data_IF_564450730665
#
_entry.id   IF_564450730665
#
_cell.length_a   1.000
_cell.length_b   1.000
_cell.length_c   1.000
_cell.angle_alpha   90.00
_cell.angle_beta   90.00
_cell.angle_gamma   90.00
#
_symmetry.space_group_name_H-M   'P 1'
#
loop_
_entity.id
_entity.type
_entity.pdbx_description
1 polymer ?
#
# COMPACT_ATOMS: atom_id res chain seq x y z
N UNK A 1 21.43 -25.37 -9.89
CA UNK A 1 21.64 -26.94 -9.47
C UNK A 1 22.77 -27.10 -7.84
N UNK A 2 23.64 -26.14 -7.47
CA UNK A 2 24.55 -26.62 -6.69
C UNK A 2 23.93 -25.88 -5.29
N UNK A 3 23.23 -25.12 -5.16
CA UNK A 3 22.30 -24.41 -3.99
C UNK A 3 21.47 -25.24 -3.26
N UNK A 4 20.76 -26.15 -3.82
CA UNK A 4 19.70 -27.08 -3.38
C UNK A 4 20.61 -28.09 -2.64
N UNK A 5 21.38 -28.57 -3.56
CA UNK A 5 22.40 -30.25 -2.63
C UNK A 5 22.60 -29.80 -1.33
N UNK A 6 23.29 -28.29 -0.84
CA UNK A 6 24.12 -28.31 0.47
C UNK A 6 22.86 -28.16 1.33
N UNK A 7 21.91 -27.52 1.35
CA UNK A 7 20.60 -27.46 2.07
C UNK A 7 20.00 -28.79 2.43
N UNK A 8 19.99 -29.53 1.12
CA UNK A 8 19.99 -31.14 1.83
C UNK A 8 20.76 -31.63 2.69
N UNK A 9 22.30 -31.37 2.50
CA UNK A 9 23.26 -32.23 3.18
C UNK A 9 22.96 -31.54 4.45
N UNK A 10 22.71 -30.02 4.90
CA UNK A 10 22.81 -29.61 6.15
C UNK A 10 21.59 -30.19 6.86
N UNK A 11 20.39 -30.79 6.18
CA UNK A 11 19.15 -31.15 7.15
C UNK A 11 19.58 -32.74 7.50
N UNK A 12 20.50 -33.25 6.56
CA UNK A 12 21.23 -34.92 7.04
C UNK A 12 21.79 -34.71 7.68
N UNK A 13 22.94 -33.88 8.17
CA UNK A 13 23.62 -33.81 9.43
C UNK A 13 22.32 -33.40 10.75
N UNK A 14 21.47 -32.74 10.57
CA UNK A 14 20.50 -32.39 11.66
C UNK A 14 19.97 -34.04 11.94
N UNK A 15 19.58 -34.42 10.82
CA UNK A 15 18.73 -35.74 11.40
C UNK A 15 19.59 -36.91 12.09
N UNK A 16 20.87 -37.30 11.86
CA UNK A 16 21.90 -37.67 12.30
C UNK A 16 21.83 -37.33 13.56
N UNK A 17 22.57 -36.15 13.81
CA UNK A 17 22.23 -35.63 15.66
C UNK A 17 21.16 -35.93 16.36
N UNK A 18 20.14 -35.66 15.45
CA UNK A 18 18.78 -35.67 16.66
C UNK A 18 18.16 -37.45 17.25
N UNK A 19 19.19 -37.89 15.84
CA UNK A 19 19.27 -39.55 16.05
C UNK A 19 20.13 -40.32 17.11
N UNK A 20 20.99 -39.31 17.57
CA UNK A 20 21.95 -39.94 18.60
C UNK A 20 21.23 -39.61 20.06
N UNK A 21 20.02 -39.17 20.43
CA UNK A 21 19.52 -38.83 21.34
C UNK A 21 18.89 -40.12 21.49
N UNK A 22 18.41 -40.93 22.85
CA UNK A 22 17.55 -41.70 23.28
C UNK A 22 16.27 -41.55 23.31
N UNK A 23 15.47 -42.29 23.17
CA UNK A 23 13.87 -42.08 23.71
C UNK A 23 13.32 -41.93 24.81
N UNK A 24 13.05 -41.29 25.28
CA UNK A 24 12.46 -41.02 27.30
C UNK A 24 11.18 -42.44 27.18
N UNK A 25 11.20 -42.67 28.54
CA UNK A 25 10.64 -44.00 28.82
C UNK A 25 9.39 -42.61 29.66
N UNK A 26 8.14 -43.16 29.47
CA UNK A 26 7.18 -42.34 30.97
C UNK A 26 7.77 -42.00 32.09
N UNK A 27 8.42 -42.99 32.54
CA UNK A 27 9.18 -42.52 33.82
C UNK A 27 10.05 -41.73 33.79
N UNK A 28 10.90 -41.22 32.90
CA UNK A 28 12.17 -40.63 32.75
C UNK A 28 11.53 -39.32 32.64
N UNK A 29 10.57 -38.62 31.45
CA UNK A 29 9.48 -37.84 31.28
C UNK A 29 9.10 -37.36 32.98
N UNK A 30 8.27 -37.92 33.77
CA UNK A 30 8.11 -37.92 35.13
C UNK A 30 9.41 -37.18 35.88
N UNK A 31 10.45 -37.94 36.05
CA UNK A 31 11.79 -37.56 36.76
C UNK A 31 12.05 -36.24 36.21
N UNK A 32 12.14 -35.63 34.85
CA UNK A 32 12.86 -35.00 34.33
C UNK A 32 12.08 -33.68 34.38
N UNK A 33 10.96 -34.09 34.16
CA UNK A 33 9.69 -32.85 34.52
C UNK A 33 9.87 -32.17 36.27
N UNK A 34 10.12 -33.34 36.68
CA UNK A 34 10.17 -32.60 38.61
C UNK A 34 11.48 -31.67 38.45
N UNK A 35 12.96 -32.46 37.91
CA UNK A 35 13.50 -31.82 38.15
C UNK A 35 13.61 -30.04 37.22
N UNK A 36 12.89 -29.85 36.20
CA UNK A 36 12.49 -29.04 35.45
C UNK A 36 11.66 -27.77 36.33
N UNK A 37 11.04 -28.58 37.02
CA UNK A 37 10.20 -27.87 38.09
C UNK A 37 10.94 -27.42 38.80
N UNK A 38 11.64 -28.47 40.09
CA UNK A 38 12.41 -27.58 41.07
C UNK A 38 14.04 -27.03 40.11
N UNK A 39 14.25 -27.03 39.18
CA UNK A 39 15.46 -25.95 39.04
C UNK A 39 14.39 -24.76 38.42
N UNK A 40 13.79 -24.24 38.45
CA UNK A 40 12.30 -23.21 37.56
C UNK A 40 12.20 -22.55 38.95
N UNK A 41 11.88 -23.15 40.17
CA UNK A 41 11.81 -23.14 41.46
C UNK A 41 12.87 -22.01 42.37
N UNK A 42 13.91 -22.59 42.09
CA UNK A 42 15.05 -22.56 42.46
C UNK A 42 15.88 -20.97 41.94
N UNK A 43 15.78 -21.02 40.31
CA UNK A 43 15.65 -19.73 39.56
C UNK A 43 14.76 -18.49 39.82
N UNK A 44 13.38 -18.89 40.42
CA UNK A 44 13.13 -17.89 41.02
C UNK A 44 13.39 -17.10 42.51
N UNK A 45 13.94 -18.21 43.04
CA UNK A 45 14.31 -17.87 44.17
C UNK A 45 15.64 -16.76 44.28
N UNK A 46 16.55 -17.48 43.42
CA UNK A 46 17.86 -16.78 43.02
C UNK A 46 17.82 -15.13 42.48
N UNK A 47 16.61 -14.95 41.95
CA UNK A 47 15.70 -13.49 41.17
C UNK A 47 15.40 -13.05 42.03
N UNK A 48 14.53 -13.45 43.08
CA UNK A 48 13.88 -12.44 43.98
C UNK A 48 15.19 -11.46 45.07
N UNK A 49 14.56 -10.56 45.63
CA UNK A 49 15.32 -9.51 46.64
C UNK A 49 15.03 -10.44 48.23
N UNK A 50 15.00 -11.03 48.36
CA UNK A 50 15.50 -11.80 49.73
C UNK A 50 16.75 -11.84 49.90
N UNK A 51 17.41 -11.62 50.98
CA UNK A 51 18.42 -12.07 51.55
C UNK A 51 18.21 -13.73 51.77
N UNK A 52 19.23 -14.17 50.35
CA UNK A 52 19.35 -15.97 50.85
C UNK A 52 20.74 -16.33 51.74
N UNK A 53 20.78 -17.43 52.26
CA UNK A 53 22.03 -17.63 52.86
C UNK A 53 23.12 -18.21 51.73
N UNK A 54 24.42 -17.87 51.93
CA UNK A 54 25.42 -18.31 50.59
C UNK A 54 25.04 -19.87 50.80
N UNK A 55 25.30 -21.20 51.62
CA UNK A 55 24.61 -22.05 51.88
C UNK A 55 23.60 -22.22 51.01
N UNK A 56 22.51 -21.86 51.17
CA UNK A 56 21.52 -22.06 50.35
C UNK A 56 21.33 -21.52 49.15
N UNK A 57 22.01 -20.52 48.64
CA UNK A 57 22.24 -20.18 47.39
C UNK A 57 23.29 -20.74 46.51
N UNK A 58 24.30 -21.33 47.30
CA UNK A 58 25.01 -22.79 46.21
C UNK A 58 23.56 -23.75 46.12
N UNK A 59 23.13 -24.06 46.97
CA UNK A 59 22.23 -25.37 46.30
C UNK A 59 21.24 -24.88 45.41
N UNK A 60 20.64 -24.00 45.78
CA UNK A 60 19.58 -23.00 44.46
C UNK A 60 20.59 -23.03 43.10
N UNK A 61 21.59 -22.88 43.08
CA UNK A 61 22.84 -22.74 41.60
C UNK A 61 22.62 -24.15 41.36
N UNK A 62 22.60 -24.94 42.00
CA UNK A 62 23.24 -26.72 41.84
C UNK A 62 21.46 -27.17 41.24
N UNK A 63 20.75 -26.84 41.80
CA UNK A 63 19.37 -27.20 41.56
C UNK A 63 18.64 -26.28 40.18
N UNK A 64 18.64 -25.28 39.54
CA UNK A 64 19.16 -24.81 38.45
C UNK A 64 19.70 -25.32 37.53
N UNK A 65 20.92 -25.41 37.64
CA UNK A 65 21.99 -25.88 36.30
C UNK A 65 21.14 -27.46 35.92
N UNK A 66 20.59 -28.46 37.31
CA UNK A 66 20.53 -29.57 37.04
C UNK A 66 18.78 -29.43 36.16
N UNK A 67 18.25 -28.33 36.76
CA UNK A 67 17.20 -28.22 35.86
C UNK A 67 17.06 -27.43 34.44
N UNK A 68 18.23 -26.96 34.27
CA UNK A 68 18.07 -26.24 32.77
C UNK A 68 18.87 -27.38 32.10
N UNK A 69 19.95 -28.36 32.86
CA UNK A 69 20.18 -29.83 32.21
C UNK A 69 19.16 -30.79 31.72
N UNK A 70 18.38 -30.87 32.96
CA UNK A 70 16.66 -32.17 32.31
C UNK A 70 16.30 -30.97 31.46
N UNK A 71 16.11 -29.94 30.81
CA UNK A 71 15.01 -29.32 29.83
C UNK A 71 15.61 -29.58 28.74
N UNK A 72 17.23 -29.11 28.62
CA UNK A 72 18.05 -29.68 27.33
C UNK A 72 17.86 -31.23 27.28
N UNK A 73 17.86 -31.57 28.11
CA UNK A 73 17.73 -33.40 27.81
C UNK A 73 16.39 -33.76 27.08
N UNK A 74 15.44 -33.04 28.00
CA UNK A 74 13.84 -33.45 27.95
C UNK A 74 13.65 -33.21 26.00
N UNK A 75 14.27 -31.98 25.73
CA UNK A 75 14.18 -31.02 24.59
C UNK A 75 14.65 -31.94 22.93
N UNK A 76 15.86 -32.12 23.67
CA UNK A 76 16.58 -33.20 22.59
C UNK A 76 15.80 -34.44 22.49
N UNK A 77 15.90 -35.49 23.24
CA UNK A 77 15.05 -36.70 23.19
C UNK A 77 13.40 -36.52 22.14
N UNK A 78 12.79 -34.97 22.33
CA UNK A 78 12.30 -35.09 21.33
C UNK A 78 11.89 -34.17 20.41
N UNK A 79 13.28 -33.85 19.90
CA UNK A 79 13.25 -33.36 18.26
C UNK A 79 12.99 -34.03 17.52
N UNK A 80 12.91 -35.61 17.37
CA UNK A 80 12.56 -35.97 16.17
C UNK A 80 10.69 -36.19 16.07
N UNK A 81 10.14 -35.93 17.61
CA UNK A 81 9.06 -35.84 17.04
C UNK A 81 8.37 -34.53 16.23
N UNK A 82 9.37 -33.47 16.35
CA UNK A 82 9.12 -32.22 15.91
C UNK A 82 9.37 -32.23 14.34
N UNK A 83 10.56 -32.60 14.07
CA UNK A 83 10.44 -33.87 12.59
C UNK A 83 9.74 -34.34 11.93
N UNK A 84 8.82 -35.42 12.63
CA UNK A 84 7.69 -36.22 11.89
C UNK A 84 6.61 -35.15 12.11
N UNK A 85 6.00 -34.28 12.60
CA UNK A 85 5.11 -33.09 12.58
C UNK A 85 5.30 -31.99 11.29
N UNK A 86 6.65 -31.72 11.28
CA UNK A 86 7.04 -30.82 9.73
C UNK A 86 6.92 -31.46 8.64
N UNK A 87 7.10 -32.62 8.87
CA UNK A 87 6.95 -33.26 7.14
C UNK A 87 5.56 -33.32 6.38
N UNK A 88 4.88 -32.99 7.73
CA UNK A 88 3.06 -33.01 7.01
C UNK A 88 3.23 -32.12 6.51
N UNK A 89 3.82 -30.75 6.40
CA UNK A 89 3.57 -29.31 6.33
C UNK A 89 4.67 -28.85 4.74
N UNK A 90 5.57 -30.03 4.54
CA UNK A 90 6.72 -29.66 3.29
C UNK A 90 6.05 -29.61 2.23
N UNK A 91 6.57 -28.56 1.26
CA UNK A 91 6.07 -28.38 0.23
C UNK A 91 5.48 -26.81 -0.02
N UNK A 92 5.21 -26.78 1.17
CA UNK A 92 3.97 -25.09 1.26
C UNK A 92 4.97 -23.90 0.71
N UNK A 93 5.21 -23.39 1.55
CA UNK A 93 5.14 -21.83 2.49
C UNK A 93 6.23 -21.60 2.30
N UNK A 94 7.12 -22.36 3.25
CA UNK A 94 8.14 -22.54 4.05
C UNK A 94 9.47 -23.65 3.85
N UNK A 95 10.56 -23.70 3.98
CA UNK A 95 11.71 -24.52 3.63
C UNK A 95 11.25 -25.53 4.82
N UNK A 96 11.43 -26.50 4.57
CA UNK A 96 11.43 -27.82 6.05
C UNK A 96 12.54 -27.48 7.05
N UNK A 97 13.44 -27.23 7.01
CA UNK A 97 14.10 -26.76 7.90
C UNK A 97 14.02 -25.51 8.59
N UNK A 98 13.10 -24.84 8.23
CA UNK A 98 12.48 -23.09 9.04
C UNK A 98 11.29 -23.80 9.94
N UNK A 99 10.71 -24.73 9.09
CA UNK A 99 9.50 -25.12 9.83
C UNK A 99 9.91 -26.30 11.16
N UNK A 100 11.07 -26.89 11.20
CA UNK A 100 11.70 -27.64 12.29
C UNK A 100 12.09 -26.91 13.42
N UNK A 101 12.77 -25.98 12.52
CA UNK A 101 13.21 -24.39 13.81
C UNK A 101 11.84 -23.99 14.14
N UNK A 102 10.86 -23.38 14.25
CA UNK A 102 9.69 -22.60 14.46
C UNK A 102 8.97 -24.18 15.46
N UNK A 103 9.14 -25.28 14.83
CA UNK A 103 8.38 -26.42 15.74
C UNK A 103 9.48 -26.77 16.68
N UNK A 104 10.96 -26.22 17.23
CA UNK A 104 11.65 -26.78 18.12
C UNK A 104 11.26 -25.45 19.39
N UNK A 105 11.23 -24.04 18.87
CA UNK A 105 10.93 -23.01 19.74
C UNK A 105 9.43 -23.41 20.54
N UNK A 106 7.94 -24.07 19.66
CA UNK A 106 7.09 -24.32 20.24
C UNK A 106 7.43 -26.19 21.18
N UNK A 107 8.33 -26.56 20.82
CA UNK A 107 8.99 -27.66 21.77
C UNK A 107 9.67 -27.01 22.78
N UNK A 108 10.23 -26.06 22.98
CA UNK A 108 10.83 -25.73 24.27
C UNK A 108 9.79 -24.92 25.34
N UNK A 109 8.74 -24.31 24.65
CA UNK A 109 7.65 -24.06 25.13
C UNK A 109 6.18 -24.94 25.75
N UNK A 110 6.29 -25.83 24.96
CA UNK A 110 5.88 -27.20 25.32
C UNK A 110 6.38 -27.96 26.96
N UNK A 111 8.19 -27.92 26.63
CA UNK A 111 8.52 -28.51 28.05
C UNK A 111 8.51 -27.67 29.11
N UNK A 112 8.48 -26.25 28.86
CA UNK A 112 8.35 -25.34 30.35
C UNK A 112 6.93 -25.11 30.59
N UNK A 113 6.03 -25.36 29.70
CA UNK A 113 5.10 -25.17 30.67
C UNK A 113 4.42 -27.13 30.54
N UNK A 114 5.47 -27.86 30.66
CA UNK A 114 4.39 -28.96 30.87
C UNK A 114 4.66 -29.48 32.48
N UNK A 115 3.00 -30.60 32.58
CA UNK A 115 3.12 -30.51 34.24
C UNK A 115 2.91 -31.98 33.86
N UNK A 116 3.91 -32.74 34.24
CA UNK A 116 4.18 -33.95 35.16
C UNK A 116 3.22 -35.04 35.86
N UNK A 117 2.22 -33.96 37.05
CA UNK A 117 1.36 -34.17 38.18
C UNK A 117 0.04 -34.74 36.97
N UNK A 118 -0.04 -34.17 35.98
CA UNK A 118 -1.56 -34.55 35.23
C UNK A 118 -1.45 -36.08 34.63
N UNK A 119 0.21 -36.50 34.60
CA UNK A 119 -0.28 -38.59 34.36
C UNK A 119 -0.39 -38.02 32.52
N UNK A 120 -0.39 -37.45 31.80
CA UNK A 120 -0.59 -37.85 30.79
C UNK A 120 0.83 -38.01 29.57
N UNK A 121 1.02 -38.55 28.59
CA UNK A 121 2.45 -38.72 28.17
C UNK A 121 2.91 -37.20 27.27
N UNK A 122 4.00 -36.71 27.39
CA UNK A 122 4.62 -35.29 26.97
C UNK A 122 4.17 -35.21 25.64
N UNK A 123 4.84 -36.40 24.50
CA UNK A 123 4.29 -36.27 22.88
C UNK A 123 2.63 -35.76 23.08
N UNK A 124 1.94 -35.73 23.54
CA UNK A 124 0.05 -35.26 23.80
C UNK A 124 0.36 -34.12 23.79
N UNK A 125 1.24 -33.38 24.73
CA UNK A 125 0.88 -31.71 24.98
C UNK A 125 1.94 -31.26 23.88
N UNK A 126 2.90 -31.76 23.91
CA UNK A 126 3.80 -30.95 22.76
C UNK A 126 3.56 -30.96 21.40
N UNK A 127 2.58 -31.82 20.86
CA UNK A 127 2.39 -31.82 19.73
C UNK A 127 1.45 -30.76 19.14
N UNK A 128 0.10 -30.03 20.20
CA UNK A 128 -0.54 -28.81 20.13
C UNK A 128 0.85 -27.50 19.77
N UNK A 129 1.44 -27.69 21.05
CA UNK A 129 2.54 -26.49 20.88
C UNK A 129 3.57 -26.42 19.50
N UNK A 130 3.94 -27.43 19.28
CA UNK A 130 4.72 -27.60 17.91
C UNK A 130 3.54 -27.43 16.65
N UNK A 131 2.71 -27.75 16.72
CA UNK A 131 1.71 -27.55 15.40
C UNK A 131 1.45 -25.83 15.38
N UNK A 132 1.23 -25.22 16.71
CA UNK A 132 1.16 -23.79 17.37
C UNK A 132 2.27 -23.21 16.49
N UNK A 133 3.44 -23.31 16.99
CA UNK A 133 4.15 -22.53 16.63
C UNK A 133 4.46 -22.61 15.09
N UNK A 134 4.44 -23.99 14.40
CA UNK A 134 4.36 -23.94 12.97
C UNK A 134 3.52 -23.72 12.12
N UNK A 135 2.61 -23.41 12.40
CA UNK A 135 1.17 -22.73 11.92
C UNK A 135 1.41 -21.64 11.56
N UNK A 136 1.41 -20.80 13.08
CA UNK A 136 1.81 -19.61 12.88
C UNK A 136 3.14 -18.78 12.36
N UNK A 137 4.11 -19.57 12.50
CA UNK A 137 5.34 -18.92 11.80
C UNK A 137 5.31 -18.95 9.98
N UNK A 138 4.10 -20.03 9.69
CA UNK A 138 3.83 -19.98 8.03
C UNK A 138 3.02 -19.02 8.15
N UNK A 139 2.05 -18.54 9.12
CA UNK A 139 0.97 -17.67 8.62
C UNK A 139 1.85 -16.42 8.56
N UNK A 140 2.83 -16.35 9.49
CA UNK A 140 3.62 -14.82 9.88
C UNK A 140 4.64 -14.84 8.32
N UNK A 141 5.49 -15.73 7.79
CA UNK A 141 6.66 -15.75 7.90
C UNK A 141 6.92 -16.14 6.35
N UNK A 142 5.58 -17.25 5.69
CA UNK A 142 5.09 -17.92 4.53
C UNK A 142 5.10 -17.21 3.09
N UNK A 143 5.06 -16.33 3.41
CA UNK A 143 4.57 -14.97 2.39
C UNK A 143 5.52 -14.17 1.88
N UNK A 144 6.20 -13.95 1.00
CA UNK A 144 6.65 -12.40 0.53
C UNK A 144 6.31 -11.30 1.15
N UNK A 145 4.85 -11.49 0.44
CA UNK A 145 4.29 -9.80 1.56
C UNK A 145 3.51 -10.38 2.26
N UNK A 146 3.54 -10.03 3.57
CA UNK A 146 3.01 -10.36 5.07
C UNK A 146 1.37 -9.96 5.11
N UNK A 147 1.16 -10.61 5.32
CA UNK A 147 -0.26 -10.24 5.70
C UNK A 147 -0.56 -10.50 7.23
N UNK A 148 -1.54 -10.21 7.85
CA UNK A 148 -1.71 -10.54 9.60
C UNK A 148 -2.14 -11.46 9.72
N UNK A 149 -1.96 -12.18 11.01
CA UNK A 149 -2.61 -13.62 11.10
C UNK A 149 -4.54 -13.37 10.95
N UNK A 150 -4.88 -12.71 11.67
CA UNK A 150 -6.62 -12.91 11.55
C UNK A 150 -7.09 -12.96 10.18
N UNK A 151 -6.25 -12.04 9.13
CA UNK A 151 -6.73 -11.76 7.49
C UNK A 151 -6.38 -13.23 7.42
N UNK A 152 -5.12 -13.62 7.47
CA UNK A 152 -5.27 -15.50 6.98
C UNK A 152 -5.71 -16.28 7.19
N UNK A 153 -6.70 -16.38 8.34
CA UNK A 153 -7.66 -16.88 8.90
C UNK A 153 -9.16 -16.75 8.51
N UNK A 154 -9.15 -15.85 8.02
CA UNK A 154 -10.34 -15.21 6.97
C UNK A 154 -10.00 -15.66 5.79
N UNK A 155 -8.93 -16.24 4.63
CA UNK A 155 -8.74 -16.64 3.62
C UNK A 155 -8.42 -18.07 4.00
N UNK A 156 -8.24 -18.71 4.87
CA UNK A 156 -8.59 -20.23 5.29
C UNK A 156 -9.57 -20.23 5.18
N UNK A 157 -10.56 -19.78 6.13
CA UNK A 157 -11.92 -20.12 5.98
C UNK A 157 -12.53 -20.31 4.61
N UNK A 158 -12.16 -18.73 3.73
CA UNK A 158 -12.49 -18.71 2.73
C UNK A 158 -12.57 -20.01 1.90
N UNK A 159 -11.50 -20.34 1.52
CA UNK A 159 -10.98 -21.35 0.85
C UNK A 159 -11.47 -23.17 1.49
N UNK A 160 -11.27 -22.89 3.01
CA UNK A 160 -12.18 -24.01 2.96
C UNK A 160 -13.11 -24.88 3.46
N UNK A 161 -14.11 -23.46 2.86
CA UNK A 161 -15.55 -23.22 2.77
C UNK A 161 -15.46 -23.53 1.02
N UNK A 162 -15.35 -23.01 0.59
CA UNK A 162 -14.41 -23.31 -1.11
C UNK A 162 -15.04 -24.53 -1.44
N UNK A 163 -13.67 -25.39 -1.20
CA UNK A 163 -13.64 -26.41 -1.04
C UNK A 163 -14.61 -27.55 -0.62
N UNK A 164 -15.23 -26.80 0.50
CA UNK A 164 -16.57 -27.86 0.67
C UNK A 164 -17.66 -27.35 0.07
N UNK A 165 -18.22 -26.41 -0.64
CA UNK A 165 -18.73 -26.24 -1.49
C UNK A 165 -18.95 -26.63 -2.64
N UNK A 166 -17.46 -26.89 -3.48
CA UNK A 166 -17.34 -27.54 -4.31
C UNK A 166 -17.55 -29.00 -4.35
N UNK A 167 -17.23 -29.48 -3.09
CA UNK A 167 -17.64 -30.97 -3.01
C UNK A 167 -18.90 -31.38 -2.74
N UNK A 168 -19.42 -30.40 -2.37
CA UNK A 168 -21.18 -30.58 -2.17
C UNK A 168 -21.99 -30.26 -3.47
N UNK A 169 -21.68 -29.46 -4.48
CA UNK A 169 -22.49 -28.66 -5.61
C UNK A 169 -21.81 -29.49 -6.85
N UNK A 170 -20.51 -30.25 -7.13
CA UNK A 170 -19.73 -30.92 -7.80
C UNK A 170 -19.69 -29.73 -9.14
N UNK A 171 -19.29 -28.19 -8.45
CA UNK A 171 -19.00 -27.10 -9.31
C UNK A 171 -18.19 -26.13 -8.96
N UNK A 172 -17.97 -25.18 -9.32
CA UNK A 172 -17.40 -23.87 -8.79
C UNK A 172 -18.31 -22.86 -7.71
N UNK A 173 -18.06 -22.66 -6.73
CA UNK A 173 -19.13 -21.87 -6.09
C UNK A 173 -19.21 -20.60 -6.86
N UNK A 174 -20.16 -19.99 -6.02
CA UNK A 174 -20.04 -18.19 -7.26
C UNK A 174 -19.53 -17.32 -5.96
N UNK A 175 -19.01 -16.52 -5.81
CA UNK A 175 -18.47 -15.26 -4.88
C UNK A 175 -19.72 -15.23 -3.26
N UNK A 176 -21.15 -15.39 -3.65
CA UNK A 176 -22.48 -14.75 -2.73
C UNK A 176 -22.60 -16.11 -2.57
N UNK A 177 -22.48 -17.43 -3.04
CA UNK A 177 -22.24 -18.51 -1.98
C UNK A 177 -21.65 -19.27 -0.72
N UNK A 178 -20.50 -18.94 -1.47
CA UNK A 178 -19.40 -18.50 0.03
C UNK A 178 -19.53 -17.49 0.57
N UNK A 179 -20.04 -16.31 0.30
CA UNK A 179 -20.25 -15.39 1.32
C UNK A 179 -21.25 -15.72 2.47
N UNK A 180 -22.31 -16.23 1.80
CA UNK A 180 -23.64 -16.79 2.36
C UNK A 180 -23.38 -17.50 3.59
N UNK A 181 -22.32 -18.80 2.96
CA UNK A 181 -21.72 -19.71 4.35
C UNK A 181 -21.22 -19.04 5.42
N UNK A 182 -20.13 -18.33 4.84
CA UNK A 182 -18.79 -17.58 5.63
C UNK A 182 -19.77 -16.79 6.42
N UNK A 183 -20.95 -16.03 6.19
CA UNK A 183 -21.55 -15.19 6.85
C UNK A 183 -20.62 -14.06 6.54
N UNK A 184 -20.19 -13.71 5.50
CA UNK A 184 -19.52 -12.11 5.06
C UNK A 184 -19.83 -11.87 4.17
N UNK A 185 -19.91 -10.28 3.95
CA UNK A 185 -20.25 -9.45 2.83
C UNK A 185 -19.64 -9.95 1.06
N UNK A 186 -20.13 -10.15 0.15
CA UNK A 186 -19.33 -10.53 -0.84
C UNK A 186 -18.55 -9.51 -1.49
N UNK A 187 -18.16 -8.67 -1.32
CA UNK A 187 -17.35 -7.31 -1.50
C UNK A 187 -16.06 -8.09 -0.79
N UNK A 188 -16.50 -8.31 0.67
CA UNK A 188 -14.73 -8.69 1.30
C UNK A 188 -14.65 -9.90 1.14
N UNK A 189 -15.23 -10.78 0.65
CA UNK A 189 -14.87 -12.20 -0.18
C UNK A 189 -14.41 -12.07 -1.43
N UNK A 190 -14.28 -11.08 -2.46
CA UNK A 190 -13.47 -10.93 -2.98
C UNK A 190 -12.31 -10.30 -3.04
N UNK A 191 -12.56 -9.34 -1.80
CA UNK A 191 -10.89 -8.86 -1.46
C UNK A 191 -10.22 -10.14 -0.55
N UNK A 192 -10.95 -10.65 -0.19
CA UNK A 192 -10.22 -12.34 0.34
C UNK A 192 -9.36 -13.01 -0.59
N UNK A 193 -10.06 -13.09 -1.36
CA UNK A 193 -9.67 -13.69 -2.67
C UNK A 193 -8.41 -13.63 -3.13
N UNK A 194 -8.55 -12.07 -3.39
CA UNK A 194 -7.02 -11.20 -4.20
C UNK A 194 -5.77 -11.62 -3.04
N UNK A 195 -6.27 -11.85 -1.92
CA UNK A 195 -4.88 -12.16 -0.96
C UNK A 195 -4.83 -13.83 -0.91
N UNK A 196 -5.32 -14.70 -1.71
CA UNK A 196 -4.93 -15.94 -1.78
C UNK A 196 -3.92 -15.66 -3.13
N UNK A 197 -3.77 -14.65 -3.95
CA UNK A 197 -2.89 -15.21 -5.04
C UNK A 197 -1.21 -14.53 -4.36
N UNK A 198 -0.54 -15.80 -4.87
CA UNK A 198 0.96 -15.75 -4.56
C UNK A 198 1.43 -15.23 -5.24
N UNK A 199 2.93 -14.27 -5.25
CA UNK A 199 3.69 -13.68 -5.89
C UNK A 199 4.63 -14.23 -7.04
N UNK A 200 4.69 -14.48 -8.11
CA UNK A 200 5.30 -14.75 -9.15
C UNK A 200 6.51 -14.11 -9.36
N UNK A 201 7.63 -14.90 -9.62
CA UNK A 201 8.94 -14.50 -10.20
C UNK A 201 9.24 -13.91 -11.40
N UNK A 202 9.93 -12.58 -11.57
CA UNK A 202 9.76 -11.92 -12.57
C UNK A 202 11.07 -12.68 -13.58
N UNK A 203 11.84 -13.65 -12.65
CA UNK A 203 12.63 -14.27 -13.89
C UNK A 203 12.05 -15.69 -14.40
N UNK A 204 10.66 -15.92 -14.16
CA UNK A 204 10.04 -17.06 -14.44
C UNK A 204 10.35 -16.95 -16.18
N UNK A 205 11.02 -18.01 -16.73
CA UNK A 205 10.79 -17.66 -18.00
C UNK A 205 9.29 -18.46 -18.26
N UNK A 206 9.13 -17.64 -19.74
CA UNK A 206 7.63 -17.42 -20.44
C UNK A 206 7.50 -18.52 -21.41
N UNK A 207 7.13 -19.49 -21.51
CA UNK A 207 7.19 -20.81 -22.76
C UNK A 207 7.71 -21.87 -22.66
N UNK A 208 7.90 -22.71 -23.05
CA UNK A 208 8.69 -24.61 -22.69
C UNK A 208 10.04 -24.11 -23.44
N UNK A 209 10.48 -23.78 -24.44
CA UNK A 209 11.44 -23.87 -25.23
C UNK A 209 12.42 -22.96 -24.66
N UNK A 210 12.34 -21.99 -23.45
CA UNK A 210 13.70 -21.88 -22.88
C UNK A 210 13.50 -20.15 -23.83
N UNK A 211 13.51 -19.64 -25.01
CA UNK A 211 13.86 -18.87 -25.65
C UNK A 211 12.72 -17.80 -25.51
N UNK A 212 11.49 -17.87 -24.95
CA UNK A 212 10.85 -16.87 -24.42
C UNK A 212 11.10 -15.86 -23.08
N UNK A 213 11.90 -14.84 -23.46
CA UNK A 213 12.27 -13.57 -22.17
C UNK A 213 11.33 -14.16 -20.92
N UNK A 214 12.30 -13.77 -19.80
CA UNK A 214 11.12 -13.82 -18.47
C UNK A 214 10.54 -12.69 -18.38
N UNK A 215 9.39 -12.47 -17.80
CA UNK A 215 8.31 -11.47 -17.10
C UNK A 215 8.87 -9.97 -17.17
N UNK A 216 10.23 -9.76 -16.86
CA UNK A 216 10.72 -8.46 -16.71
C UNK A 216 11.00 -7.73 -17.98
N UNK A 217 11.43 -8.67 -18.80
CA UNK A 217 11.42 -8.31 -20.06
C UNK A 217 10.21 -7.61 -20.76
N UNK A 218 9.66 -7.80 -20.61
CA UNK A 218 7.86 -7.56 -21.02
C UNK A 218 7.72 -6.43 -20.13
N UNK A 219 7.70 -6.16 -18.98
CA UNK A 219 7.50 -5.16 -18.06
C UNK A 219 7.47 -3.84 -18.61
N UNK A 220 7.11 -3.17 -19.08
CA UNK A 220 7.36 -1.41 -19.31
C UNK A 220 6.96 -0.73 -18.01
N UNK A 221 8.60 0.36 -18.24
CA UNK A 221 8.91 1.27 -17.63
C UNK A 221 8.35 2.42 -17.17
N UNK A 222 7.29 2.41 -16.66
CA UNK A 222 6.23 4.09 -16.54
C UNK A 222 6.84 4.93 -16.72
N UNK A 223 7.94 5.40 -16.11
CA UNK A 223 8.64 6.44 -15.36
C UNK A 223 9.91 6.53 -16.29
N UNK A 224 10.37 5.65 -17.63
CA UNK A 224 11.36 6.27 -18.17
C UNK A 224 10.66 7.48 -19.39
N UNK A 225 11.05 8.56 -19.53
CA UNK A 225 10.46 9.58 -20.11
C UNK A 225 11.04 9.24 -21.78
N UNK A 226 10.14 8.82 -22.74
CA UNK A 226 10.27 9.17 -23.92
C UNK A 226 11.04 10.20 -24.65
N UNK A 227 11.95 9.74 -25.85
CA UNK A 227 12.72 10.61 -26.76
C UNK A 227 12.04 11.62 -27.04
N UNK A 228 10.56 11.51 -27.37
CA UNK A 228 9.95 12.57 -27.97
C UNK A 228 9.26 13.46 -26.42
N UNK A 229 8.62 12.70 -25.44
CA UNK A 229 8.76 13.54 -24.50
C UNK A 229 9.62 14.55 -24.08
N UNK A 230 10.74 14.40 -23.82
CA UNK A 230 12.14 14.66 -23.60
C UNK A 230 12.45 15.91 -24.72
N UNK A 231 12.37 15.41 -26.04
CA UNK A 231 12.00 16.38 -27.35
C UNK A 231 11.51 17.58 -26.82
N UNK A 232 10.20 17.25 -26.83
CA UNK A 232 9.24 18.15 -26.27
C UNK A 232 9.26 19.29 -25.15
N UNK A 233 9.81 18.85 -23.92
CA UNK A 233 10.28 19.58 -22.69
C UNK A 233 11.72 20.09 -23.43
N UNK A 234 12.54 19.60 -24.06
CA UNK A 234 13.48 20.48 -24.31
C UNK A 234 13.24 21.82 -25.35
N UNK A 235 12.38 21.52 -26.52
CA UNK A 235 11.77 22.36 -26.81
C UNK A 235 10.95 23.72 -26.55
N UNK A 236 9.89 23.28 -25.26
CA UNK A 236 9.78 24.34 -24.54
C UNK A 236 10.44 24.81 -23.86
N UNK A 237 11.61 24.49 -23.23
CA UNK A 237 12.59 25.01 -22.03
C UNK A 237 13.12 26.07 -23.96
N UNK A 238 13.57 26.14 -24.63
CA UNK A 238 14.23 26.99 -25.20
C UNK A 238 13.58 27.81 -26.06
N UNK A 239 12.09 27.78 -26.05
CA UNK A 239 11.00 28.64 -26.29
C UNK A 239 10.91 29.78 -25.21
N UNK A 240 10.64 29.23 -24.36
CA UNK A 240 10.41 29.86 -22.62
C UNK A 240 11.94 30.60 -22.57
N UNK A 241 12.67 30.38 -22.37
CA UNK A 241 14.30 30.64 -22.69
C UNK A 241 14.47 31.86 -23.98
N UNK A 242 13.99 32.01 -24.96
CA UNK A 242 13.95 33.00 -25.77
C UNK A 242 12.96 34.18 -26.07
N UNK A 243 12.11 33.77 -24.93
CA UNK A 243 11.30 34.87 -25.04
C UNK A 243 11.06 35.65 -23.34
N UNK A 244 12.25 35.07 -22.51
CA UNK A 244 12.48 35.48 -21.77
C UNK A 244 13.68 36.40 -21.92
N UNK A 245 15.00 36.29 -22.91
CA UNK A 245 16.32 36.99 -23.57
C UNK A 245 15.46 37.97 -23.63
N UNK A 246 14.22 38.80 -23.62
CA UNK A 246 13.47 40.20 -24.11
C UNK A 246 13.23 40.68 -22.79
N UNK A 247 13.26 40.24 -21.82
CA UNK A 247 13.42 40.53 -20.25
C UNK A 247 15.00 41.37 -19.59
N UNK A 248 15.24 41.87 -18.62
CA UNK A 248 15.94 42.22 -17.70
C UNK A 248 16.54 41.22 -16.75
N UNK A 249 17.94 40.95 -17.18
CA UNK A 249 18.99 39.75 -16.93
C UNK A 249 18.86 39.33 -15.56
N UNK A 250 18.18 40.04 -14.56
CA UNK A 250 17.59 40.37 -13.08
C UNK A 250 16.76 39.35 -12.67
N UNK A 251 15.61 39.83 -13.96
CA UNK A 251 14.38 39.53 -13.88
C UNK A 251 14.23 38.00 -14.41
N UNK A 252 14.95 37.62 -15.51
CA UNK A 252 14.93 36.12 -16.36
C UNK A 252 15.73 35.33 -15.56
N UNK A 253 16.72 35.62 -14.42
CA UNK A 253 17.13 35.06 -13.89
C UNK A 253 16.83 34.56 -12.28
N UNK A 254 16.09 35.37 -11.65
CA UNK A 254 15.09 35.04 -10.33
C UNK A 254 13.86 34.04 -11.12
N UNK A 255 12.92 33.93 -12.54
CA UNK A 255 12.05 33.18 -13.12
C UNK A 255 12.80 31.93 -13.28
N UNK A 256 14.00 31.68 -14.08
CA UNK A 256 14.56 30.56 -13.90
C UNK A 256 14.70 29.71 -13.02
N UNK A 257 15.46 30.43 -11.96
CA UNK A 257 15.24 30.22 -10.01
C UNK A 257 14.56 29.49 -9.87
N UNK A 258 12.86 30.25 -9.89
CA UNK A 258 12.05 29.97 -9.34
C UNK A 258 11.26 28.48 -9.72
N UNK A 259 11.14 28.91 -11.04
CA UNK A 259 10.45 27.67 -11.81
C UNK A 259 11.09 26.66 -12.18
N UNK A 260 12.76 26.52 -12.11
CA UNK A 260 13.75 25.55 -12.13
C UNK A 260 13.68 25.27 -13.80
N UNK A 261 13.54 26.19 -14.86
CA UNK A 261 13.56 26.42 -15.99
C UNK A 261 15.48 26.57 -16.32
N UNK A 262 15.86 25.14 -16.79
CA UNK A 262 17.38 24.93 -16.57
C UNK A 262 18.44 25.04 -15.42
N UNK A 263 17.35 25.56 -14.21
CA UNK A 263 18.41 25.61 -13.01
C UNK A 263 17.02 24.97 -12.25
N UNK A 264 17.99 24.50 -10.86
CA UNK A 264 17.08 24.13 -9.59
C UNK A 264 16.43 25.11 -8.59
N UNK A 265 14.87 24.31 -9.10
CA UNK A 265 13.73 25.02 -8.37
C UNK A 265 14.26 25.46 -7.26
N UNK A 266 14.23 26.93 -6.41
CA UNK A 266 14.23 27.42 -4.80
C UNK A 266 13.63 28.04 -4.82
N UNK A 267 13.23 27.75 -2.99
CA UNK A 267 11.71 28.74 -2.58
C UNK A 267 12.04 30.39 -2.88
N UNK A 268 11.15 31.21 -3.11
CA UNK A 268 11.14 32.91 -2.78
C UNK A 268 11.79 33.13 -1.80
N UNK A 269 12.38 32.90 -0.71
CA UNK A 269 12.84 33.26 0.17
C UNK A 269 14.54 33.23 0.10
N UNK A 270 14.64 32.09 -0.39
CA UNK A 270 16.60 31.74 -0.89
C UNK A 270 16.58 32.32 -2.11
N UNK A 271 15.70 32.38 -3.31
CA UNK A 271 15.72 33.68 -4.22
C UNK A 271 16.13 34.78 -4.12
N UNK A 272 15.12 35.63 -2.87
CA UNK A 272 15.03 36.90 -2.57
C UNK A 272 16.79 37.31 -1.52
N UNK A 273 17.05 36.11 -1.36
CA UNK A 273 18.75 36.72 -0.35
C UNK A 273 19.17 36.24 -1.07
N UNK A 274 19.57 35.91 -2.23
CA UNK A 274 20.53 35.61 -3.43
C UNK A 274 20.57 36.84 -3.88
N UNK A 275 19.77 37.73 -4.54
CA UNK A 275 18.96 38.97 -5.06
C UNK A 275 19.65 39.92 -4.21
N UNK A 276 19.58 40.02 -3.31
CA UNK A 276 19.52 40.58 -1.90
C UNK A 276 18.21 41.94 -1.94
N UNK A 277 17.04 41.02 -2.20
CA UNK A 277 15.55 41.55 -2.66
C UNK A 277 14.80 41.30 -0.99
N UNK A 278 13.59 41.85 -0.73
CA UNK A 278 12.75 41.48 0.10
C UNK A 278 11.61 40.51 -0.40
N UNK A 279 10.91 39.82 -0.36
CA UNK A 279 10.49 38.25 -0.41
C UNK A 279 9.43 38.95 -1.66
N UNK A 280 8.83 40.04 -0.94
CA UNK A 280 7.55 40.66 -1.55
C UNK A 280 7.72 41.18 -2.95
N UNK A 281 9.01 41.62 -2.76
CA UNK A 281 9.24 42.60 -4.22
C UNK A 281 9.74 41.38 -5.49
N UNK A 282 10.23 40.13 -4.89
CA UNK A 282 10.33 39.35 -5.72
C UNK A 282 8.91 38.56 -6.08
N UNK A 283 8.01 38.14 -5.59
CA UNK A 283 6.54 37.95 -5.25
C UNK A 283 6.05 38.97 -6.71
N UNK A 284 5.94 40.25 -6.52
CA UNK A 284 5.83 41.41 -7.59
C UNK A 284 5.83 41.43 -8.77
N UNK A 285 7.59 41.06 -9.00
CA UNK A 285 8.32 41.41 -10.20
C UNK A 285 7.82 39.86 -10.91
N UNK A 286 7.51 38.73 -10.07
CA UNK A 286 6.86 37.45 -10.91
C UNK A 286 5.27 37.74 -11.18
N UNK A 287 4.51 38.10 -10.11
CA UNK A 287 3.64 38.74 -10.42
C UNK A 287 3.33 39.76 -11.96
N UNK A 288 4.08 40.94 -12.18
CA UNK A 288 3.96 41.95 -13.01
C UNK A 288 4.40 41.44 -14.68
N UNK A 289 5.92 40.56 -14.27
CA UNK A 289 5.94 39.79 -15.86
C UNK A 289 5.17 38.56 -16.50
N UNK A 290 3.98 37.88 -15.44
CA UNK A 290 3.22 37.04 -15.76
C UNK A 290 1.87 38.06 -16.37
N UNK A 291 1.90 38.95 -15.78
CA UNK A 291 1.07 40.15 -16.77
C UNK A 291 1.43 40.40 -17.77
N UNK A 292 2.62 40.75 -18.13
CA UNK A 292 3.06 41.77 -19.68
C UNK A 292 3.27 40.49 -20.38
N UNK A 293 3.91 38.89 -20.02
CA UNK A 293 3.78 38.00 -20.99
C UNK A 293 2.66 37.75 -21.54
N UNK A 294 1.27 37.84 -20.84
CA UNK A 294 0.37 37.30 -21.06
C UNK A 294 0.05 38.55 -22.71
N UNK A 295 0.43 39.87 -22.23
CA UNK A 295 -0.61 40.67 -23.48
C UNK A 295 1.07 40.91 -24.46
N UNK A 296 2.08 40.42 -24.66
CA UNK A 296 3.05 40.34 -25.39
C UNK A 296 2.92 38.87 -25.92
N UNK A 297 3.07 37.66 -25.68
CA UNK A 297 2.66 36.58 -26.29
C UNK A 297 1.80 36.71 -27.21
N UNK A 298 0.45 37.56 -26.42
CA UNK A 298 -0.87 37.29 -27.24
C UNK A 298 -0.30 38.43 -29.13
N UNK A 299 0.46 39.07 -28.49
CA UNK A 299 0.48 40.40 -29.93
C UNK A 299 1.19 39.44 -30.67
N UNK A 300 2.17 38.65 -30.62
CA UNK A 300 3.45 38.27 -31.20
C UNK A 300 3.06 36.61 -32.00
N UNK A 301 1.95 35.77 -31.28
CA UNK A 301 1.12 34.92 -31.53
C UNK A 301 0.46 35.18 -33.10
N UNK A 302 0.12 36.35 -33.67
CA UNK A 302 -0.11 37.09 -34.60
C UNK A 302 0.61 36.15 -36.03
N UNK A 303 1.09 34.87 -36.13
CA UNK A 303 1.12 34.76 -37.68
C UNK A 303 -0.11 34.39 -38.55
N UNK A 304 -0.21 34.97 -39.50
CA UNK A 304 -0.90 35.37 -40.79
C UNK A 304 -2.20 34.17 -41.03
N UNK A 305 -3.53 34.32 -41.13
CA UNK A 305 -4.36 33.64 -40.82
C UNK A 305 -4.40 32.58 -42.30
N UNK A 306 -4.38 31.40 -42.27
CA UNK A 306 -4.54 30.60 -43.55
C UNK A 306 -5.78 29.87 -42.94
N UNK A 307 -6.84 29.75 -43.46
CA UNK A 307 -8.39 29.56 -42.96
C UNK A 307 -8.76 28.32 -42.82
N UNK A 308 -7.50 27.38 -42.48
CA UNK A 308 -7.84 25.96 -42.10
C UNK A 308 -7.43 25.49 -41.05
N UNK A 309 -7.08 26.14 -40.12
CA UNK A 309 -6.08 25.59 -38.38
C UNK A 309 -7.49 26.52 -37.23
N UNK A 310 -8.67 26.66 -37.63
CA UNK A 310 -9.67 27.45 -36.18
C UNK A 310 -9.36 26.70 -35.28
N UNK A 311 -8.52 25.70 -35.16
CA UNK A 311 -9.15 24.17 -34.34
C UNK A 311 -8.14 24.44 -33.21
N UNK A 312 -7.01 24.94 -33.37
CA UNK A 312 -5.77 24.38 -31.96
C UNK A 312 -5.40 25.72 -31.04
N UNK A 313 -6.01 26.86 -31.34
CA UNK A 313 -5.97 27.66 -30.37
C UNK A 313 -6.47 27.87 -29.18
N UNK A 314 -7.72 26.93 -29.13
CA UNK A 314 -8.54 26.95 -27.91
C UNK A 314 -7.35 25.39 -26.98
N UNK A 315 -6.75 24.79 -27.83
CA UNK A 315 -6.32 23.95 -27.05
C UNK A 315 -5.16 24.49 -26.36
N UNK A 316 -4.42 25.39 -27.14
CA UNK A 316 -3.13 25.96 -26.34
C UNK A 316 -3.58 26.48 -25.02
N UNK A 317 -4.46 27.56 -25.38
CA UNK A 317 -5.10 27.81 -23.77
C UNK A 317 -5.37 27.05 -22.72
N UNK A 318 -6.36 25.84 -22.90
CA UNK A 318 -6.43 24.92 -21.79
C UNK A 318 -5.46 23.94 -21.78
N UNK A 319 -4.26 24.21 -22.20
CA UNK A 319 -2.48 23.52 -21.93
C UNK A 319 -1.96 24.41 -20.51
N UNK A 320 -1.86 25.68 -21.14
CA UNK A 320 -1.44 26.69 -20.33
C UNK A 320 -1.18 26.34 -18.60
N UNK A 321 -2.74 25.80 -17.92
CA UNK A 321 -2.93 26.01 -16.80
C UNK A 321 -2.21 24.56 -16.63
N UNK A 322 -2.40 23.63 -17.07
CA UNK A 322 -1.64 22.50 -17.06
C UNK A 322 0.03 22.16 -17.27
N UNK A 323 0.28 22.89 -17.93
CA UNK A 323 2.13 23.25 -17.98
C UNK A 323 2.33 24.01 -16.69
N UNK A 324 1.83 24.67 -16.02
CA UNK A 324 2.16 25.35 -15.04
C UNK A 324 1.49 24.88 -13.39
N UNK A 325 0.67 24.16 -13.91
CA UNK A 325 0.05 23.38 -12.38
C UNK A 325 1.04 21.80 -12.17
N UNK A 326 1.84 21.46 -13.55
CA UNK A 326 1.94 20.26 -13.39
C UNK A 326 3.59 20.54 -12.53
N UNK A 327 4.46 21.92 -12.27
CA UNK A 327 5.17 22.44 -11.93
C UNK A 327 5.95 22.62 -10.59
N UNK A 328 4.52 22.86 -9.62
CA UNK A 328 5.32 22.82 -7.89
C UNK A 328 3.89 22.82 -7.44
N UNK A 329 3.68 22.25 -6.20
CA UNK A 329 2.87 21.87 -5.10
C UNK A 329 2.79 23.25 -3.68
N UNK A 330 3.57 24.52 -4.16
CA UNK A 330 2.98 25.32 -3.38
C UNK A 330 3.16 26.95 -3.51
N UNK A 331 1.49 27.33 -4.20
CA UNK A 331 1.61 28.67 -4.36
C UNK A 331 0.97 29.63 -3.10
N UNK A 332 1.26 30.19 -2.46
CA UNK A 332 0.78 30.83 -1.70
C UNK A 332 0.42 31.96 -1.96
N UNK A 333 -1.65 31.92 -1.75
CA UNK A 333 -2.30 33.16 -1.95
C UNK A 333 -3.74 32.74 -0.97
N UNK A 334 -3.50 31.87 -0.07
CA UNK A 334 -5.03 31.60 0.76
C UNK A 334 -3.89 31.99 1.86
N UNK A 335 -4.72 32.82 2.78
CA UNK A 335 -3.94 32.96 4.35
C UNK A 335 -5.03 31.77 5.29
N UNK A 336 -4.17 31.18 5.86
CA UNK A 336 -4.51 29.91 6.88
C UNK A 336 -5.62 29.81 7.78
N UNK A 337 -6.60 31.19 7.63
CA UNK A 337 -7.59 31.34 8.41
C UNK A 337 -8.99 30.68 7.73
N UNK A 338 -8.62 31.17 6.42
CA UNK A 338 -9.94 30.46 5.86
C UNK A 338 -9.98 29.21 5.42
N UNK A 339 -8.94 28.39 5.40
CA UNK A 339 -8.76 26.85 4.92
C UNK A 339 -9.49 26.11 5.72
N UNK A 340 -9.49 26.35 7.19
CA UNK A 340 -9.94 25.68 8.45
C UNK A 340 -11.39 26.12 8.43
N UNK A 341 -11.57 27.11 7.93
CA UNK A 341 -13.20 27.28 7.55
C UNK A 341 -13.67 26.02 6.68
N UNK A 342 -13.01 26.36 5.12
CA UNK A 342 -13.40 25.97 4.16
C UNK A 342 -13.53 24.00 4.39
N UNK A 343 -12.27 23.89 5.13
CA UNK A 343 -12.49 22.18 5.52
C UNK A 343 -13.64 21.92 6.37
N UNK A 344 -13.97 22.78 7.43
CA UNK A 344 -15.14 22.80 8.03
C UNK A 344 -16.67 22.81 7.05
N UNK A 345 -16.88 23.66 6.56
CA UNK A 345 -17.74 23.77 5.63
C UNK A 345 -17.92 22.29 4.39
N UNK A 346 -16.50 21.41 4.49
CA UNK A 346 -16.84 20.72 3.80
C UNK A 346 -17.17 19.35 3.85
N UNK A 347 -16.43 19.80 5.58
CA UNK A 347 -17.22 18.03 6.47
C UNK A 347 -18.24 18.06 6.64
N UNK A 348 -19.34 19.63 6.62
CA UNK A 348 -20.94 19.30 7.11
C UNK A 348 -22.04 19.31 6.11
N UNK A 349 -21.24 18.77 4.65
CA UNK A 349 -22.54 18.78 3.61
C UNK A 349 -23.31 17.66 3.41
N UNK A 350 -23.81 16.97 4.43
CA UNK A 350 -24.85 16.21 4.09
C UNK A 350 -26.20 17.02 4.54
N UNK A 351 -26.71 17.18 2.83
CA UNK A 351 -28.43 17.15 2.23
C UNK A 351 -27.79 19.08 1.72
N UNK A 352 -28.54 18.51 -0.08
CA UNK A 352 -29.53 19.48 -0.57
C UNK A 352 -29.94 20.57 -0.57
N UNK A 353 -29.60 21.58 -1.11
CA UNK A 353 -29.79 22.99 -1.73
C UNK A 353 -28.50 23.68 -1.77
N UNK A 354 -28.49 23.91 -2.88
CA UNK A 354 -27.09 25.22 -2.96
C UNK A 354 -27.65 26.66 -3.09
N UNK A 355 -27.41 27.33 -1.09
CA UNK A 355 -27.74 27.90 -0.47
C UNK A 355 -27.06 29.06 -1.02
N UNK A 356 -25.50 29.34 -1.92
CA UNK A 356 -24.43 30.23 -1.32
C UNK A 356 -23.73 30.15 -2.50
N UNK A 357 -23.61 31.16 -3.04
CA UNK A 357 -22.67 31.77 -5.16
C UNK A 357 -21.45 31.08 -4.84
N UNK A 358 -20.91 30.89 -3.65
CA UNK A 358 -19.84 30.31 -3.19
C UNK A 358 -19.69 28.41 -4.18
N UNK A 359 -20.90 28.29 -3.22
CA UNK A 359 -20.79 26.52 -3.29
C UNK A 359 -21.20 26.39 -5.11
N UNK A 360 -22.45 27.37 -5.35
CA UNK A 360 -22.13 26.85 -6.80
C UNK A 360 -21.07 27.40 -7.87
N UNK A 361 -20.28 28.22 -7.40
CA UNK A 361 -18.61 28.06 -8.17
C UNK A 361 -17.84 27.49 -8.34
N UNK A 362 -17.76 27.04 -7.00
CA UNK A 362 -16.76 25.42 -6.36
C UNK A 362 -17.21 24.59 -7.43
N UNK A 363 -18.51 24.14 -7.30
CA UNK A 363 -19.25 23.00 -8.45
C UNK A 363 -19.70 22.93 -9.63
N UNK A 364 -19.19 24.08 -10.20
CA UNK A 364 -19.11 24.31 -11.73
C UNK A 364 -17.61 24.46 -11.81
N UNK A 365 -16.78 24.81 -11.10
CA UNK A 365 -15.49 24.28 -11.28
C UNK A 365 -15.11 23.21 -11.38
N UNK A 366 -15.15 22.15 -10.59
CA UNK A 366 -15.60 20.49 -10.69
C UNK A 366 -15.95 19.93 -11.61
N UNK A 367 -17.27 20.30 -11.67
CA UNK A 367 -17.80 19.44 -12.98
C UNK A 367 -16.58 20.26 -14.48
N UNK A 368 -16.87 21.53 -14.50
CA UNK A 368 -15.92 21.99 -15.96
C UNK A 368 -14.56 21.18 -16.06
N UNK A 369 -13.89 21.02 -14.76
CA UNK A 369 -12.62 20.29 -15.28
C UNK A 369 -12.86 18.57 -15.50
N UNK A 370 -13.89 18.03 -14.87
CA UNK A 370 -14.52 16.58 -15.31
C UNK A 370 -14.91 16.56 -16.75
N UNK A 371 -15.58 17.34 -17.03
CA UNK A 371 -16.07 17.24 -18.53
C UNK A 371 -14.83 16.93 -19.38
N UNK A 372 -13.93 16.72 -19.46
CA UNK A 372 -12.46 16.28 -20.60
C UNK A 372 -12.73 14.84 -20.34
N UNK A 373 -13.02 14.35 -19.52
CA UNK A 373 -13.14 12.72 -19.81
C UNK A 373 -13.98 11.67 -19.61
N UNK A 374 -15.51 13.06 -20.19
CA UNK A 374 -16.83 11.91 -19.81
C UNK A 374 -16.81 11.78 -21.43
N UNK A 375 -18.06 11.09 -21.83
CA UNK A 375 -18.56 10.47 -23.19
C UNK A 375 -18.83 12.05 -22.92
N UNK A 376 -19.49 12.24 -24.89
CA UNK A 376 -20.08 13.54 -24.93
C UNK A 376 -21.31 13.70 -24.61
N UNK A 377 -22.29 12.39 -24.70
CA UNK A 377 -23.71 12.78 -24.20
C UNK A 377 -23.88 13.19 -22.65
N UNK A 378 -23.12 12.77 -21.69
CA UNK A 378 -22.81 12.49 -20.19
C UNK A 378 -22.36 14.17 -19.87
N UNK A 379 -21.69 14.42 -20.78
CA UNK A 379 -20.96 15.21 -20.97
C UNK A 379 -21.91 17.18 -20.97
N UNK A 380 -22.68 16.96 -22.30
CA UNK A 380 -24.07 18.00 -22.16
C UNK A 380 -25.01 18.27 -21.07
N UNK A 381 -25.51 16.64 -20.87
CA UNK A 381 -26.39 16.91 -19.56
C UNK A 381 -25.90 17.50 -18.31
N UNK A 382 -24.80 17.31 -17.80
CA UNK A 382 -24.09 18.21 -17.01
C UNK A 382 -23.91 19.69 -17.00
N UNK A 383 -23.39 19.74 -18.50
CA UNK A 383 -23.19 21.23 -19.03
C UNK A 383 -24.48 21.76 -18.96
N UNK A 384 -25.56 21.35 -18.98
CA UNK A 384 -27.24 21.96 -18.99
C UNK A 384 -27.16 21.97 -17.96
N UNK A 385 -27.10 21.23 -17.02
CA UNK A 385 -27.77 20.87 -15.31
C UNK A 385 -27.11 22.03 -14.75
N UNK A 386 -26.18 22.18 -14.72
CA UNK A 386 -25.17 23.38 -13.92
C UNK A 386 -25.05 24.56 -14.52
N UNK A 387 -25.52 24.73 -15.75
CA UNK A 387 -24.73 26.11 -16.60
C UNK A 387 -23.81 26.56 -16.93
N UNK A 388 -22.49 25.44 -17.32
CA UNK A 388 -21.46 25.73 -17.69
C UNK A 388 -21.34 26.70 -18.71
N UNK A 389 -22.22 26.63 -19.74
CA UNK A 389 -22.54 27.88 -20.79
C UNK A 389 -24.00 28.85 -20.66
N UNK A 390 -24.97 28.45 -20.59
CA UNK A 390 -26.05 28.51 -20.11
C UNK A 390 -26.88 28.72 -18.86
N UNK A 391 -27.81 29.64 -18.65
CA UNK A 391 -28.99 29.58 -17.13
C UNK A 391 -28.89 27.69 -16.61
N UNK A 392 -28.45 27.48 -15.62
CA UNK A 392 -28.92 26.16 -15.08
C UNK A 392 -29.87 25.75 -15.06
N UNK A 393 -30.13 24.98 -15.21
CA UNK A 393 -32.35 23.63 -15.59
C UNK A 393 -31.96 22.77 -14.41
N UNK A 394 -33.06 22.84 -14.09
CA UNK A 394 -33.59 21.62 -13.22
C UNK A 394 -33.54 20.34 -13.87
N UNK A 395 -33.53 20.03 -13.16
CA UNK A 395 -33.17 17.91 -13.38
C UNK A 395 -34.27 17.51 -14.24
N UNK A 396 -35.69 17.88 -14.06
CA UNK A 396 -36.82 17.91 -14.56
C UNK A 396 -36.67 18.70 -16.02
N UNK A 397 -36.11 19.47 -16.01
CA UNK A 397 -35.89 20.59 -17.49
C UNK A 397 -35.03 19.63 -18.54
N UNK A 398 -34.10 19.22 -17.55
CA UNK A 398 -32.82 18.63 -18.57
C UNK A 398 -33.38 17.08 -19.30
N UNK A 399 -34.05 16.42 -18.37
CA UNK A 399 -34.59 15.53 -18.23
C UNK A 399 -36.00 15.52 -19.48
N UNK A 400 -36.09 16.58 -19.83
CA UNK A 400 -37.52 16.80 -20.93
C UNK A 400 -37.29 16.68 -22.27
N UNK A 401 -35.58 17.20 -22.31
CA UNK A 401 -35.27 17.71 -23.32
C UNK A 401 -34.20 16.82 -23.91
N UNK A 402 -33.73 16.02 -23.07
CA UNK A 402 -32.56 15.14 -23.60
C UNK A 402 -33.62 13.83 -24.36
N UNK A 403 -34.88 13.85 -23.43
CA UNK A 403 -35.62 12.27 -23.72
C UNK A 403 -35.24 11.15 -22.65
N UNK A 404 -34.41 11.47 -21.51
CA UNK A 404 -34.19 10.68 -20.45
C UNK A 404 -34.70 10.90 -19.11
N UNK A 405 -34.74 9.86 -18.49
CA UNK A 405 -35.46 9.93 -16.92
C UNK A 405 -34.82 10.93 -16.37
N UNK A 406 -35.50 11.67 -15.20
CA UNK A 406 -34.65 12.47 -14.06
C UNK A 406 -34.00 11.51 -13.54
N UNK A 407 -34.34 10.48 -13.42
CA UNK A 407 -33.55 9.61 -12.14
C UNK A 407 -32.18 8.77 -12.75
N UNK A 408 -31.77 8.97 -14.32
CA UNK A 408 -30.89 8.56 -14.76
C UNK A 408 -29.79 9.44 -15.28
N UNK A 409 -30.08 11.19 -14.99
CA UNK A 409 -29.97 12.21 -14.67
C UNK A 409 -29.05 12.78 -13.93
N UNK A 410 -29.53 12.06 -12.48
CA UNK A 410 -29.28 11.79 -11.13
C UNK A 410 -28.13 10.82 -10.95
N UNK A 411 -28.53 9.45 -11.44
CA UNK A 411 -27.38 8.37 -11.75
C UNK A 411 -26.24 8.99 -12.27
N UNK A 412 -26.09 9.68 -13.21
CA UNK A 412 -24.84 10.26 -14.13
C UNK A 412 -24.77 11.34 -13.67
N UNK A 413 -24.85 12.08 -13.11
CA UNK A 413 -24.19 13.16 -11.46
C UNK A 413 -23.68 12.81 -10.40
N UNK A 414 -24.57 11.52 -9.75
CA UNK A 414 -23.48 10.88 -8.77
C UNK A 414 -22.48 9.88 -9.25
N UNK A 415 -22.61 9.64 -10.35
CA UNK A 415 -21.51 7.97 -10.76
C UNK A 415 -20.68 9.19 -11.45
N UNK A 416 -20.04 10.30 -11.80
CA UNK A 416 -19.29 11.37 -12.20
C UNK A 416 -18.58 11.71 -11.22
N UNK A 417 -19.62 12.66 -9.79
CA UNK A 417 -18.92 13.20 -9.03
C UNK A 417 -18.42 11.73 -8.06
N UNK A 418 -18.91 10.62 -7.98
CA UNK A 418 -18.06 9.60 -7.26
C UNK A 418 -16.77 9.17 -7.93
N UNK A 419 -16.57 9.07 -9.29
CA UNK A 419 -15.34 9.24 -10.33
C UNK A 419 -14.43 10.36 -10.09
N UNK A 420 -15.08 12.06 -9.48
CA UNK A 420 -13.96 12.67 -9.46
C UNK A 420 -13.92 12.92 -8.28
N UNK A 421 -14.58 11.96 -6.97
CA UNK A 421 -14.08 12.07 -5.47
C UNK A 421 -13.08 10.52 -5.39
N UNK A 422 -12.84 9.67 -6.31
CA UNK A 422 -11.59 8.40 -6.23
C UNK A 422 -10.68 8.92 -5.99
N UNK A 423 -9.52 8.48 -5.01
CA UNK A 423 -8.30 9.11 -4.62
C UNK A 423 -7.57 9.44 -5.84
N UNK A 424 -7.05 8.52 -6.91
CA UNK A 424 -6.11 8.98 -7.93
C UNK A 424 -7.05 9.97 -8.46
N UNK A 425 -8.26 10.49 -8.95
CA UNK A 425 -8.73 11.32 -9.32
C UNK A 425 -8.78 12.59 -8.31
N UNK A 426 -9.02 12.79 -6.88
CA UNK A 426 -8.99 13.77 -6.18
C UNK A 426 -7.22 13.94 -5.94
N UNK A 427 -6.14 13.56 -6.67
CA UNK A 427 -5.15 14.05 -6.16
C UNK A 427 -4.58 14.92 -7.34
N UNK A 428 -5.60 14.77 -8.71
CA UNK A 428 -5.61 15.98 -9.83
C UNK A 428 -6.40 16.88 -8.88
N UNK A 429 -7.17 16.60 -8.38
CA UNK A 429 -8.24 17.89 -7.73
C UNK A 429 -8.01 18.48 -6.56
N UNK A 430 -7.15 18.04 -5.53
CA UNK A 430 -6.04 18.93 -4.63
C UNK A 430 -4.99 19.31 -5.02
N UNK A 431 -4.57 19.27 -6.41
CA UNK A 431 -3.71 20.15 -6.59
C UNK A 431 -4.63 21.84 -7.29
N UNK A 432 -5.94 21.56 -7.16
CA UNK A 432 -6.91 22.32 -7.70
C UNK A 432 -7.61 23.33 -6.06
N UNK A 433 -7.59 22.80 -5.26
CA UNK A 433 -8.40 23.09 -3.39
C UNK A 433 -7.44 23.24 -2.21
N UNK A 434 -5.78 22.87 -3.07
CA UNK A 434 -5.16 23.44 -1.61
C UNK A 434 -3.76 23.99 -2.57
N UNK A 435 -4.74 25.43 -3.10
CA UNK A 435 -4.08 26.63 -3.39
C UNK A 435 -4.69 27.75 -3.21
#
# INVERSE_FOLDING_TARGET
MAVTERGSDAMRLYLNEIGQHTLLTSDDERRLGKLIKDGLVAVERLTGDEPIDPSEKRTLRRAAQEGQAAKTQMVQANLRLVVSIARRYDGKDLQLADLVQEGNIGLMRAVDKYDYEKGFKFSTYATWWIRQAMTRAMADQGRNIRIPTHMMELVNRVQRTERELTSELERDPSPEEVAHRCGLEVEKVLELMQYAFGTVSLDTPLGDDGDGGAWVDIIADEKMETPNSAAERHALVNLVEAELDGLPERDCEIIMMRFGISRQSRPLDEVAAQFGIAREHVRDIIKELVQLTHHELAAKLKRTPTETEEIETEKVLELIPEAFGALHHDCPLADEADAKTWAAAIAHEQNGSFDSAAERAVHVALVRLGLKHLPENDCEILKQHFGVRRRPRTLDEVASEIKVTRERIRQIEQKTLARMRHPHNSARLRGFLDD
#
